data_IF_522705658807
#
_entry.id   IF_522705658807
#
_cell.length_a   1.000
_cell.length_b   1.000
_cell.length_c   1.000
_cell.angle_alpha   90.00
_cell.angle_beta   90.00
_cell.angle_gamma   90.00
#
_symmetry.space_group_name_H-M   'P 1'
#
loop_
_entity.id
_entity.type
_entity.pdbx_description
1 polymer ?
#
# COMPACT_ATOMS: atom_id res chain seq x y z
N UNK A 1 -11.56 17.87 -4.59
CA UNK A 1 -12.42 16.87 -4.85
C UNK A 1 -11.71 15.86 -5.56
N UNK A 2 -11.44 16.26 -6.84
CA UNK A 2 -10.87 15.21 -7.48
C UNK A 2 -9.41 14.66 -7.34
N UNK A 3 -8.24 15.10 -6.52
CA UNK A 3 -7.17 14.62 -5.97
C UNK A 3 -7.63 13.86 -5.23
N UNK A 4 -8.66 13.64 -3.90
CA UNK A 4 -9.30 12.51 -3.61
C UNK A 4 -9.16 11.01 -3.62
N UNK A 5 -10.44 11.97 -5.21
CA UNK A 5 -10.71 10.25 -5.80
C UNK A 5 -9.85 9.98 -6.45
N UNK A 6 -8.37 10.78 -7.22
CA UNK A 6 -7.70 9.99 -7.45
C UNK A 6 -6.51 9.11 -7.22
N UNK A 7 -6.64 9.37 -5.47
CA UNK A 7 -5.38 8.48 -4.46
C UNK A 7 -6.06 7.28 -3.60
N UNK A 8 -7.48 6.68 -4.23
CA UNK A 8 -7.72 5.78 -3.59
C UNK A 8 -6.52 4.57 -3.38
N UNK A 9 -6.13 4.56 -4.27
CA UNK A 9 -4.87 3.15 -3.97
C UNK A 9 -3.78 3.83 -2.76
N UNK A 10 -3.51 4.84 -2.53
CA UNK A 10 -2.84 5.22 -1.83
C UNK A 10 -3.20 5.28 -0.29
N UNK A 11 -4.70 6.09 -0.32
CA UNK A 11 -5.19 5.39 1.20
C UNK A 11 -5.57 4.02 1.44
N UNK A 12 -6.07 3.46 0.36
CA UNK A 12 -6.10 1.62 0.71
C UNK A 12 -4.81 1.15 1.69
N UNK A 13 -3.49 1.82 0.77
CA UNK A 13 -2.23 0.98 1.07
C UNK A 13 -1.87 1.37 2.85
N UNK A 14 -2.19 2.73 2.51
CA UNK A 14 -2.34 3.46 4.17
C UNK A 14 -2.98 2.94 5.10
N UNK A 15 -4.50 1.98 4.75
CA UNK A 15 -5.35 1.37 5.66
C UNK A 15 -4.78 0.23 5.78
N UNK A 16 -4.13 -0.47 5.08
CA UNK A 16 -3.55 -2.06 5.33
C UNK A 16 -2.40 -2.02 6.36
N UNK A 17 -1.51 -0.76 6.12
CA UNK A 17 -0.38 -0.45 6.84
C UNK A 17 -0.83 -0.64 8.20
N UNK A 18 -2.10 0.56 9.10
CA UNK A 18 -2.46 0.88 9.99
C UNK A 18 -3.29 -0.12 10.55
N UNK A 19 -4.57 -0.82 10.04
CA UNK A 19 -5.33 -1.79 10.10
C UNK A 19 -5.04 -3.36 10.02
N UNK A 20 -4.59 -4.03 8.98
CA UNK A 20 -4.21 -5.34 8.77
C UNK A 20 -2.83 -5.54 10.00
N UNK A 21 -1.82 -4.98 9.81
CA UNK A 21 -0.19 -5.11 10.19
C UNK A 21 -0.25 -4.92 11.75
N UNK A 22 0.16 -5.24 12.57
CA UNK A 22 0.52 -5.54 13.95
C UNK A 22 1.03 -3.90 13.81
N UNK A 23 0.55 -3.62 14.82
CA UNK A 23 2.21 -2.46 15.21
C UNK A 23 3.44 -2.88 15.31
N UNK A 24 3.72 -4.16 16.05
CA UNK A 24 4.82 -4.88 16.08
C UNK A 24 5.75 -4.92 14.78
N UNK A 25 4.83 -4.80 13.71
CA UNK A 25 5.29 -5.57 12.00
C UNK A 25 5.31 -5.14 11.19
N UNK A 26 4.50 -3.24 11.07
CA UNK A 26 4.58 -2.28 10.18
C UNK A 26 5.78 -2.23 9.40
N UNK A 27 6.78 -2.08 10.32
CA UNK A 27 8.38 -1.98 10.05
C UNK A 27 8.37 -2.94 8.64
N UNK A 28 8.37 -4.32 8.78
CA UNK A 28 8.45 -5.42 7.68
C UNK A 28 7.68 -4.83 6.08
N UNK A 29 6.21 -4.08 6.28
CA UNK A 29 5.96 -3.61 5.39
C UNK A 29 6.82 -2.37 4.65
N UNK A 30 7.53 -1.56 5.22
CA UNK A 30 8.00 -0.74 5.13
C UNK A 30 9.61 -1.36 4.58
N UNK A 31 9.90 -2.10 4.78
CA UNK A 31 11.06 -2.85 5.04
C UNK A 31 10.81 -3.59 3.45
N UNK A 32 9.79 -4.12 3.23
CA UNK A 32 9.95 -4.71 1.70
C UNK A 32 9.54 -3.45 0.78
N UNK A 33 9.08 -2.66 0.95
CA UNK A 33 8.45 -1.57 -0.06
C UNK A 33 9.77 -0.99 -0.32
N UNK A 34 10.90 -0.60 0.65
CA UNK A 34 11.87 -0.09 0.27
C UNK A 34 13.24 -0.81 -0.33
N UNK A 35 12.82 -2.11 -0.66
CA UNK A 35 13.75 -2.90 -1.61
C UNK A 35 13.31 -3.01 -2.80
N UNK A 36 12.11 -1.96 -3.31
CA UNK A 36 11.40 -2.35 -4.71
C UNK A 36 12.56 -1.25 -5.13
N UNK A 37 12.79 -1.20 -6.50
CA UNK A 37 13.29 0.39 -7.51
C UNK A 37 12.77 1.73 -7.16
N UNK A 38 14.18 2.18 -6.92
CA UNK A 38 13.92 3.55 -6.98
C UNK A 38 13.79 4.17 -7.21
N UNK A 39 13.46 4.01 -8.81
CA UNK A 39 12.21 5.00 -9.99
C UNK A 39 10.58 4.69 -9.06
N UNK A 40 10.26 3.37 -9.11
CA UNK A 40 9.05 2.79 -8.23
C UNK A 40 8.69 3.68 -7.02
N UNK A 41 9.73 3.86 -6.26
CA UNK A 41 9.68 4.49 -5.22
C UNK A 41 9.35 6.01 -5.15
N UNK A 42 10.45 6.85 -6.37
CA UNK A 42 10.36 8.15 -6.65
C UNK A 42 9.07 8.18 -6.96
N UNK A 43 8.33 7.71 -7.79
CA UNK A 43 7.00 7.68 -8.24
C UNK A 43 5.86 7.59 -7.41
N UNK A 44 6.14 6.82 -6.15
CA UNK A 44 5.10 6.23 -5.53
C UNK A 44 5.01 7.76 -4.75
N UNK A 45 5.90 8.36 -3.78
CA UNK A 45 6.46 9.11 -2.89
C UNK A 45 5.41 10.38 -4.27
N UNK A 46 5.61 10.51 -5.11
CA UNK A 46 5.20 11.79 -5.86
C UNK A 46 3.60 11.64 -6.55
N UNK A 47 2.95 10.57 -5.93
CA UNK A 47 1.52 10.39 -6.00
C UNK A 47 1.30 9.88 -7.95
N UNK A 48 2.20 9.58 -8.27
CA UNK A 48 2.27 9.24 -9.76
C UNK A 48 2.70 7.74 -10.13
N UNK A 49 2.59 7.02 -9.28
CA UNK A 49 2.18 5.54 -9.65
C UNK A 49 1.23 4.77 -10.56
N UNK A 50 2.30 4.12 -11.77
CA UNK A 50 1.67 3.82 -13.34
C UNK A 50 0.53 2.33 -12.71
N UNK A 51 -0.08 1.39 -13.59
CA UNK A 51 -0.60 0.64 -12.93
C UNK A 51 0.33 -0.44 -12.69
N UNK A 52 1.61 -0.29 -13.56
CA UNK A 52 2.41 -1.52 -13.31
C UNK A 52 3.23 -1.43 -11.70
N UNK A 53 3.33 0.23 -11.61
CA UNK A 53 3.92 0.73 -10.40
C UNK A 53 3.05 -0.28 -8.98
N UNK A 54 1.43 0.16 -8.66
CA UNK A 54 0.65 -0.83 -8.13
C UNK A 54 0.43 -2.14 -8.20
N UNK A 55 0.98 -2.83 -9.47
CA UNK A 55 0.90 -4.27 -8.81
C UNK A 55 1.99 -4.68 -8.28
N UNK A 56 2.91 -4.15 -8.89
CA UNK A 56 4.55 -4.49 -8.52
C UNK A 56 4.59 -3.95 -6.61
N UNK A 57 3.91 -3.06 -6.39
CA UNK A 57 3.82 -2.71 -4.86
C UNK A 57 2.99 -4.04 -3.93
N UNK A 58 2.04 -4.62 -5.04
CA UNK A 58 0.99 -5.54 -4.53
C UNK A 58 1.37 -6.92 -4.95
N UNK A 59 2.60 -7.00 -5.55
CA UNK A 59 3.11 -8.22 -5.50
C UNK A 59 3.75 -9.07 -5.09
N UNK A 60 3.92 -10.37 -4.15
CA UNK A 60 4.64 -11.30 -3.53
C UNK A 60 3.95 -11.35 -2.31
N UNK A 61 4.72 -12.21 -1.19
CA UNK A 61 4.40 -12.66 0.14
C UNK A 61 3.80 -11.79 0.95
N UNK A 62 2.56 -11.21 1.11
CA UNK A 62 2.28 -9.81 1.67
C UNK A 62 2.66 -10.14 3.42
N UNK A 63 3.36 -9.25 4.33
CA UNK A 63 3.99 -8.93 5.61
C UNK A 63 2.97 -9.23 6.30
N UNK A 64 1.25 -8.94 5.88
CA UNK A 64 0.34 -8.96 6.87
C UNK A 64 -0.57 -10.04 6.72
N UNK A 65 -1.26 -10.49 7.43
CA UNK A 65 -2.40 -11.19 7.69
C UNK A 65 -3.38 -11.30 6.17
N UNK A 66 -3.43 -12.06 5.31
CA UNK A 66 -4.27 -11.84 3.98
C UNK A 66 -5.53 -11.28 4.46
N UNK A 67 -6.47 -11.93 5.58
CA UNK A 67 -7.53 -11.92 6.09
C UNK A 67 -7.96 -10.58 6.75
N UNK A 68 -6.92 -10.28 7.25
CA UNK A 68 -6.91 -8.55 7.72
C UNK A 68 -7.12 -7.93 6.46
N UNK A 69 -5.91 -7.95 5.84
CA UNK A 69 -5.62 -7.31 4.55
C UNK A 69 -7.26 -6.93 3.78
N UNK A 70 -7.71 -7.95 3.75
CA UNK A 70 -8.88 -7.89 2.86
C UNK A 70 -10.14 -7.09 3.54
N UNK A 71 -10.37 -7.22 5.13
CA UNK A 71 -11.37 -6.64 5.81
C UNK A 71 -10.86 -4.86 6.10
N UNK A 72 -9.73 -4.56 5.86
CA UNK A 72 -9.24 -3.21 6.17
C UNK A 72 -9.35 -2.53 4.32
N UNK A 73 -9.10 -3.69 3.25
CA UNK A 73 -9.74 -2.88 1.77
C UNK A 73 -10.95 -2.12 1.95
N UNK A 74 -12.02 -3.56 2.35
CA UNK A 74 -13.62 -3.02 2.24
C UNK A 74 -13.83 -1.75 3.17
N UNK A 75 -13.26 -1.51 4.35
CA UNK A 75 -13.46 -0.82 4.99
C UNK A 75 -12.74 0.58 4.29
N UNK A 76 -11.70 0.71 3.44
CA UNK A 76 -11.23 1.47 2.80
C UNK A 76 -11.86 2.47 1.74
N UNK A 77 -12.76 1.60 1.26
CA UNK A 77 -13.86 2.10 -0.23
C UNK A 77 -15.09 2.91 0.48
N UNK A 78 -15.05 3.31 1.48
CA UNK A 78 -15.99 4.16 2.50
C UNK A 78 -15.12 5.48 2.18
#
# INVERSE_FOLDING_TARGET
AATWASRGFYRMLTAMLFRAADPADRWRVLERFYRLDAGLIGRFYAGQSTIFDKARVLTGKPPVPIGRAIAAIRESRV
#
